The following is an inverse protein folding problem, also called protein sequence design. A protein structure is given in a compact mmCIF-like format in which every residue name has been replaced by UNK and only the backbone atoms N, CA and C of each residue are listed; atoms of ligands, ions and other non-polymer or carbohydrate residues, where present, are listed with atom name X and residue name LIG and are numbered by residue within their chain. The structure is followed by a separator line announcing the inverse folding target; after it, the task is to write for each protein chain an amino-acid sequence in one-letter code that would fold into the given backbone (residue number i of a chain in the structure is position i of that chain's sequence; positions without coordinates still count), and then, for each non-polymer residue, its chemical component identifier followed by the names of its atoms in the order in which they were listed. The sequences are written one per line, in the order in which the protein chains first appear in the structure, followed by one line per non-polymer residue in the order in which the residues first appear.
data_IF_012605990040
#
_entry.id   IF_012605990040
#
_cell.length_a   1.000
_cell.length_b   1.000
_cell.length_c   1.000
_cell.angle_alpha   90.00
_cell.angle_beta   90.00
_cell.angle_gamma   90.00
#
_symmetry.space_group_name_H-M   'P 1'
#
loop_
_entity.id
_entity.type
_entity.pdbx_description
1 polymer ?
#
# COMPACT_ATOMS: atom_id res chain seq x y z
N UNK A 1 38.79 -4.36 4.65
CA UNK A 1 40.17 -3.61 3.57
C UNK A 1 41.17 -4.29 2.70
N UNK A 2 41.49 -5.11 3.86
CA UNK A 2 43.15 -5.67 3.41
C UNK A 2 42.90 -6.72 2.41
N UNK A 3 41.81 -7.47 1.73
CA UNK A 3 41.70 -8.67 0.84
C UNK A 3 41.21 -7.42 -0.42
N UNK A 4 40.72 -6.46 -0.76
CA UNK A 4 40.58 -6.05 -2.10
C UNK A 4 41.73 -5.15 -2.57
N UNK A 5 42.68 -4.67 -1.50
CA UNK A 5 44.25 -4.87 -2.41
C UNK A 5 45.43 -5.48 -2.41
N UNK A 6 44.74 -6.87 -2.29
CA UNK A 6 45.28 -8.61 -2.76
C UNK A 6 44.79 -9.13 -4.00
N UNK A 7 43.38 -8.46 -4.57
CA UNK A 7 42.92 -9.09 -6.01
C UNK A 7 43.17 -7.77 -6.66
N UNK A 8 42.96 -6.69 -6.18
CA UNK A 8 43.04 -5.50 -7.46
C UNK A 8 43.82 -5.50 -8.70
N UNK A 9 42.91 -5.47 -9.84
CA UNK A 9 43.29 -5.99 -10.93
C UNK A 9 44.31 -5.29 -11.77
N UNK A 10 44.58 -4.18 -11.35
CA UNK A 10 46.07 -2.81 -11.34
C UNK A 10 47.43 -4.07 -11.26
N UNK A 11 46.88 -4.81 -10.12
CA UNK A 11 48.24 -5.94 -9.75
C UNK A 11 48.23 -7.03 -10.41
N UNK A 12 47.26 -7.45 -11.33
CA UNK A 12 47.56 -8.90 -12.24
C UNK A 12 46.10 -8.56 -13.02
N UNK A 13 46.85 -7.88 -13.84
CA UNK A 13 46.07 -7.35 -15.18
C UNK A 13 45.61 -8.71 -16.14
N UNK A 14 46.41 -10.32 -16.34
CA UNK A 14 46.31 -10.74 -17.14
C UNK A 14 45.98 -11.86 -16.56
N UNK A 15 45.32 -11.88 -14.93
CA UNK A 15 44.67 -13.07 -14.29
C UNK A 15 42.96 -12.60 -14.15
N UNK A 16 42.13 -13.54 -15.19
CA UNK A 16 41.13 -13.52 -14.56
C UNK A 16 40.32 -13.45 -13.84
N UNK A 17 40.82 -14.75 -12.98
CA UNK A 17 40.50 -14.83 -11.80
C UNK A 17 40.54 -14.38 -10.49
N UNK A 18 41.45 -13.28 -10.69
CA UNK A 18 42.12 -12.00 -9.75
C UNK A 18 40.34 -10.98 -9.91
N UNK A 19 40.30 -10.44 -11.11
CA UNK A 19 38.90 -10.11 -11.12
C UNK A 19 37.32 -10.31 -10.85
N UNK A 20 37.62 -11.90 -11.01
CA UNK A 20 36.12 -12.23 -10.60
C UNK A 20 36.21 -12.12 -9.06
N UNK A 21 37.23 -12.56 -8.33
CA UNK A 21 37.44 -12.62 -6.84
C UNK A 21 37.37 -11.07 -6.19
N UNK A 22 37.37 -10.14 -6.59
CA UNK A 22 37.75 -8.65 -6.35
C UNK A 22 36.58 -8.20 -6.89
N UNK A 23 35.47 -8.59 -7.80
CA UNK A 23 33.68 -8.58 -7.81
C UNK A 23 33.32 -8.94 -6.97
N UNK A 24 33.61 -10.54 -6.50
CA UNK A 24 32.97 -10.92 -5.14
C UNK A 24 33.12 -10.37 -4.07
N UNK A 25 34.23 -9.91 -3.71
CA UNK A 25 35.01 -9.08 -3.03
C UNK A 25 34.06 -7.70 -2.57
N UNK A 26 33.93 -6.88 -3.61
CA UNK A 26 33.41 -5.83 -3.50
C UNK A 26 31.57 -6.04 -3.31
N UNK A 27 31.29 -6.94 -3.77
CA UNK A 27 29.75 -7.52 -3.63
C UNK A 27 29.52 -7.78 -1.89
N UNK A 28 29.99 -8.39 -1.28
CA UNK A 28 30.19 -9.19 0.13
C UNK A 28 30.21 -8.05 0.79
N UNK A 29 31.26 -6.83 0.29
CA UNK A 29 31.71 -5.35 1.26
C UNK A 29 30.24 -4.73 1.11
N UNK A 30 29.50 -4.22 -0.18
CA UNK A 30 28.22 -3.37 -0.22
C UNK A 30 27.10 -3.61 1.06
N UNK A 31 27.31 -5.39 0.80
CA UNK A 31 26.29 -5.74 1.77
C UNK A 31 26.67 -5.60 3.39
N UNK A 32 27.83 -6.26 3.25
CA UNK A 32 27.90 -6.59 4.61
C UNK A 32 28.69 -4.99 5.82
N UNK A 33 28.89 -4.06 4.68
CA UNK A 33 29.85 -2.67 5.76
C UNK A 33 28.45 -2.26 6.14
N UNK A 34 27.04 -2.22 5.49
CA UNK A 34 25.97 -1.45 6.33
C UNK A 34 25.06 -2.32 7.28
N UNK A 35 25.12 -2.15 8.41
CA UNK A 35 24.13 -2.76 9.67
C UNK A 35 22.70 -3.06 8.68
N UNK A 36 22.08 -2.21 7.91
CA UNK A 36 20.78 -2.60 7.76
C UNK A 36 20.62 -3.66 5.91
N UNK A 37 21.43 -3.52 5.65
CA UNK A 37 21.84 -4.65 4.19
C UNK A 37 22.46 -5.91 5.07
N UNK A 38 23.10 -5.79 5.82
CA UNK A 38 23.63 -7.21 6.42
C UNK A 38 22.78 -7.60 7.21
N UNK A 39 21.69 -6.80 7.88
CA UNK A 39 20.48 -7.32 8.44
C UNK A 39 19.35 -8.18 7.75
N UNK A 40 19.48 -7.56 6.72
CA UNK A 40 18.42 -8.24 5.79
C UNK A 40 19.19 -9.28 4.94
N UNK A 41 20.10 -9.82 4.73
CA UNK A 41 21.07 -10.85 4.12
C UNK A 41 20.73 -11.88 4.71
N UNK A 42 21.07 -11.79 6.64
CA UNK A 42 20.99 -12.41 7.28
C UNK A 42 19.84 -13.16 7.45
N UNK A 43 18.55 -12.47 7.19
CA UNK A 43 17.42 -12.81 7.77
C UNK A 43 16.43 -14.10 5.64
N UNK A 44 16.70 -13.34 5.37
CA UNK A 44 16.28 -13.62 3.74
C UNK A 44 17.31 -14.49 2.56
N UNK A 45 18.66 -14.61 2.70
CA UNK A 45 20.21 -14.71 2.65
C UNK A 45 19.30 -13.59 1.21
N UNK A 46 19.24 -12.96 0.55
CA UNK A 46 19.46 -11.87 -0.09
C UNK A 46 19.54 -10.35 0.70
N UNK A 47 20.54 -9.70 0.26
CA UNK A 47 21.02 -7.81 1.15
C UNK A 47 19.91 -7.10 0.32
N UNK A 48 18.81 -7.37 -0.38
CA UNK A 48 17.67 -6.33 -0.91
C UNK A 48 16.53 -6.89 -0.93
N UNK A 49 15.62 -6.13 0.05
CA UNK A 49 14.39 -6.84 -0.14
C UNK A 49 13.45 -6.79 -0.82
N UNK A 50 13.38 -7.74 -1.98
CA UNK A 50 12.72 -8.44 -2.86
C UNK A 50 13.66 -8.95 -4.23
N UNK A 51 14.63 -8.68 -4.00
CA UNK A 51 15.70 -8.76 -4.97
C UNK A 51 16.23 -10.48 -5.59
N UNK A 52 15.99 -11.19 -6.50
CA UNK A 52 16.73 -12.26 -7.19
C UNK A 52 17.58 -11.55 -7.82
N UNK A 53 19.07 -12.48 -7.96
CA UNK A 53 20.49 -12.34 -8.43
C UNK A 53 20.11 -11.65 -10.25
N UNK A 54 21.29 -10.53 -9.96
CA UNK A 54 21.84 -9.75 -11.88
C UNK A 54 20.74 -8.94 -12.22
N UNK A 55 21.36 -7.96 -12.49
CA UNK A 55 20.99 -7.00 -13.77
C UNK A 55 20.55 -5.56 -13.05
N UNK A 56 21.59 -4.62 -12.60
CA UNK A 56 21.82 -3.15 -13.15
C UNK A 56 21.28 -3.33 -14.70
N UNK A 57 20.38 -3.03 -14.63
CA UNK A 57 19.92 -2.88 -16.75
C UNK A 57 18.22 -3.03 -17.01
N UNK A 58 17.50 -2.11 -17.46
CA UNK A 58 16.23 -2.29 -18.10
C UNK A 58 15.48 -2.13 -16.96
N UNK A 59 15.24 -3.04 -16.19
CA UNK A 59 14.16 -3.22 -15.24
C UNK A 59 13.97 -1.91 -14.18
N UNK A 60 15.26 -1.70 -13.57
CA UNK A 60 14.95 -0.40 -12.63
C UNK A 60 14.63 0.94 -13.84
N UNK A 61 15.16 1.03 -14.92
CA UNK A 61 14.75 2.00 -16.01
C UNK A 61 12.64 2.20 -16.31
N UNK A 62 12.66 0.60 -16.56
CA UNK A 62 11.27 0.18 -16.75
C UNK A 62 10.34 0.77 -15.81
N UNK A 63 10.58 0.43 -14.73
CA UNK A 63 10.49 0.65 -12.58
C UNK A 63 10.18 2.41 -12.51
N UNK A 64 11.20 3.34 -13.05
CA UNK A 64 11.28 4.40 -12.69
C UNK A 64 9.99 5.05 -14.10
N UNK A 65 10.23 4.23 -15.38
CA UNK A 65 9.12 4.77 -15.88
C UNK A 65 7.85 4.61 -15.55
N UNK A 66 7.96 3.66 -15.42
CA UNK A 66 5.81 3.28 -14.48
C UNK A 66 5.66 3.66 -13.36
N UNK A 67 6.55 4.29 -12.56
CA UNK A 67 6.56 4.88 -11.60
C UNK A 67 5.75 6.63 -11.80
N UNK A 68 6.86 6.90 -13.08
CA UNK A 68 6.05 8.40 -13.32
C UNK A 68 5.35 8.21 -14.21
N UNK A 69 4.65 7.47 -15.10
CA UNK A 69 3.50 7.18 -15.75
C UNK A 69 2.15 7.42 -14.79
N UNK A 70 2.33 6.58 -13.29
CA UNK A 70 2.06 6.19 -12.07
C UNK A 70 1.38 7.68 -11.27
N UNK A 71 2.44 8.02 -11.32
CA UNK A 71 2.53 9.38 -10.50
C UNK A 71 1.67 10.65 -11.35
N UNK A 72 1.97 10.50 -12.56
CA UNK A 72 1.18 11.44 -13.66
C UNK A 72 -0.13 11.23 -13.53
N UNK A 73 -0.94 9.61 -13.74
CA UNK A 73 -1.92 9.20 -13.90
C UNK A 73 -2.52 9.58 -12.55
N UNK A 74 -2.00 9.71 -11.11
CA UNK A 74 -2.50 10.06 -9.56
C UNK A 74 -2.39 11.48 -9.65
N UNK A 75 -1.63 12.58 -10.45
CA UNK A 75 -1.67 14.02 -10.47
C UNK A 75 -2.36 14.42 -11.29
N UNK A 76 -3.58 13.20 -12.43
CA UNK A 76 -4.69 13.84 -13.25
C UNK A 76 -3.48 14.46 -14.73
N UNK A 77 -2.55 14.51 -14.87
CA UNK A 77 -1.86 14.39 -16.17
C UNK A 77 -1.67 13.41 -16.76
N UNK A 78 -2.51 13.31 -17.98
CA UNK A 78 -1.85 12.46 -18.92
C UNK A 78 -1.15 13.02 -19.92
N UNK A 79 -0.38 13.68 -20.18
CA UNK A 79 0.45 14.27 -21.40
C UNK A 79 1.55 13.13 -21.95
N UNK A 80 2.04 12.68 -20.49
CA UNK A 80 2.91 11.23 -21.02
C UNK A 80 2.52 10.24 -21.22
N UNK A 81 1.07 9.95 -21.14
CA UNK A 81 0.39 8.82 -20.96
C UNK A 81 -0.25 8.93 -22.99
N UNK A 82 -0.55 10.24 -23.26
CA UNK A 82 -1.18 10.44 -24.43
C UNK A 82 0.09 10.43 -25.68
N UNK A 83 1.47 11.16 -25.44
CA UNK A 83 2.72 10.36 -26.07
C UNK A 83 3.08 9.59 -26.07
N UNK A 84 3.04 8.77 -24.99
CA UNK A 84 3.21 6.99 -25.21
C UNK A 84 2.48 6.59 -26.09
N UNK A 85 1.07 6.33 -26.38
CA UNK A 85 0.12 6.02 -26.48
C UNK A 85 0.10 6.29 -27.96
N UNK A 86 0.65 7.36 -28.63
CA UNK A 86 1.02 7.95 -29.98
C UNK A 86 2.25 7.48 -30.45
N UNK A 87 3.25 7.24 -29.83
CA UNK A 87 4.32 6.33 -29.97
C UNK A 87 4.14 4.92 -30.36
N UNK A 88 3.22 4.31 -29.86
CA UNK A 88 2.88 2.81 -30.04
C UNK A 88 2.32 2.96 -31.28
N UNK A 89 1.23 3.74 -31.47
CA UNK A 89 0.90 3.69 -33.04
C UNK A 89 2.03 3.99 -34.10
N UNK A 90 2.99 4.49 -33.92
CA UNK A 90 4.12 5.08 -35.10
C UNK A 90 4.70 3.46 -35.32
N UNK A 91 4.86 2.90 -33.77
CA UNK A 91 5.82 1.52 -33.61
C UNK A 91 5.23 0.78 -34.42
N UNK A 92 3.86 0.70 -34.33
CA UNK A 92 3.12 -0.45 -35.28
C UNK A 92 1.91 -0.02 -36.09
N UNK A 93 2.22 0.08 -37.55
CA UNK A 93 1.47 0.49 -38.43
C UNK A 93 0.01 -0.19 -38.57
N UNK A 94 -0.39 -1.31 -38.17
CA UNK A 94 -1.92 -2.16 -37.59
C UNK A 94 -2.41 -1.85 -36.58
N UNK A 95 -1.64 -0.87 -35.46
CA UNK A 95 -2.11 -0.37 -34.48
C UNK A 95 -2.38 1.10 -34.30
N UNK A 96 -2.74 1.73 -35.67
CA UNK A 96 -3.30 2.86 -35.51
C UNK A 96 -4.62 3.10 -34.86
N UNK A 97 -4.36 3.80 -33.49
CA UNK A 97 -4.40 4.44 -32.64
C UNK A 97 -5.10 5.57 -33.07
N UNK A 98 -6.73 5.80 -33.81
CA UNK A 98 -6.82 6.98 -34.23
C UNK A 98 -7.13 8.09 -32.96
N UNK A 99 -6.86 9.64 -33.25
CA UNK A 99 -7.14 10.44 -32.29
C UNK A 99 -8.09 10.08 -31.09
N UNK A 100 -9.47 9.55 -32.01
CA UNK A 100 -10.44 9.01 -31.81
C UNK A 100 -10.48 8.69 -30.46
N UNK A 101 -9.71 7.21 -31.00
CA UNK A 101 -9.41 6.57 -29.68
C UNK A 101 -8.64 6.43 -28.48
N UNK A 102 -7.58 7.97 -29.04
CA UNK A 102 -6.73 8.10 -28.01
C UNK A 102 -7.33 8.75 -27.01
N UNK A 103 -8.48 9.38 -27.30
CA UNK A 103 -9.38 10.30 -26.82
C UNK A 103 -10.19 9.67 -25.58
N UNK A 104 -10.54 8.62 -26.13
CA UNK A 104 -11.89 7.65 -25.59
C UNK A 104 -10.94 7.04 -24.58
N UNK A 105 -9.62 6.66 -24.48
CA UNK A 105 -8.68 5.48 -23.98
C UNK A 105 -8.43 6.44 -22.72
N UNK A 106 -8.22 8.02 -22.69
CA UNK A 106 -7.79 8.99 -22.08
C UNK A 106 -8.92 9.25 -21.52
N UNK A 107 -10.03 9.84 -22.27
CA UNK A 107 -11.24 9.69 -21.18
C UNK A 107 -11.65 8.16 -19.80
N UNK A 108 -11.62 7.33 -20.39
CA UNK A 108 -11.78 6.28 -19.57
C UNK A 108 -10.74 6.18 -18.46
N UNK A 109 -9.17 6.73 -18.68
CA UNK A 109 -8.46 6.76 -17.48
C UNK A 109 -8.82 8.19 -16.81
N UNK A 110 -9.18 9.33 -17.03
CA UNK A 110 -9.78 10.03 -16.01
C UNK A 110 -11.16 9.56 -15.19
N UNK A 111 -12.33 9.10 -15.94
CA UNK A 111 -12.90 8.45 -15.32
C UNK A 111 -12.37 7.00 -14.56
N UNK A 112 -11.83 6.93 -14.08
CA UNK A 112 -10.74 5.47 -13.69
C UNK A 112 -9.93 6.12 -12.44
N UNK A 113 -9.62 7.28 -12.81
CA UNK A 113 -8.68 8.09 -12.01
C UNK A 113 -9.66 8.82 -10.45
N UNK A 114 -10.79 9.20 -11.27
CA UNK A 114 -11.91 9.75 -10.41
C UNK A 114 -12.81 8.62 -9.60
N UNK A 115 -12.59 7.54 -9.75
CA UNK A 115 -12.68 6.62 -8.76
C UNK A 115 -12.04 6.31 -7.85
N UNK A 116 -10.64 5.78 -8.58
CA UNK A 116 -9.57 5.38 -7.74
C UNK A 116 -9.07 6.89 -6.81
N UNK A 117 -9.38 7.72 -7.25
CA UNK A 117 -8.82 9.02 -5.80
C UNK A 117 -10.29 9.48 -4.99
N UNK A 118 -11.42 9.10 -5.71
CA UNK A 118 -12.72 9.35 -4.72
C UNK A 118 -13.05 8.32 -3.86
N UNK A 119 -13.02 7.23 -4.11
CA UNK A 119 -13.20 6.38 -3.51
C UNK A 119 -12.40 5.60 -2.24
N UNK A 120 -11.13 5.64 -2.86
CA UNK A 120 -9.96 5.50 -2.40
C UNK A 120 -9.68 6.23 -1.05
N UNK A 121 -9.79 7.51 -1.51
CA UNK A 121 -9.25 8.82 -0.46
C UNK A 121 -10.49 9.20 0.47
N UNK A 122 -11.71 8.32 0.14
CA UNK A 122 -12.86 7.97 1.36
C UNK A 122 -12.74 7.32 2.08
N UNK A 123 -12.13 5.96 1.50
CA UNK A 123 -11.83 4.84 2.61
C UNK A 123 -10.34 5.18 3.21
N UNK A 124 -9.93 5.44 2.68
CA UNK A 124 -8.73 5.49 3.22
C UNK A 124 -8.31 6.52 4.36
N UNK A 125 -9.12 8.01 4.24
CA UNK A 125 -9.21 8.54 5.40
C UNK A 125 -9.80 8.24 6.40
N UNK A 126 -11.38 7.25 6.43
CA UNK A 126 -11.61 6.64 7.26
C UNK A 126 -11.17 5.51 8.14
N UNK A 127 -10.27 4.52 7.31
CA UNK A 127 -9.53 3.75 7.77
C UNK A 127 -8.24 4.44 8.92
N UNK A 128 -7.67 5.55 8.02
CA UNK A 128 -6.50 6.30 8.64
C UNK A 128 -7.16 6.77 10.17
N UNK A 129 -8.19 7.16 10.13
CA UNK A 129 -9.26 7.73 11.91
C UNK A 129 -8.75 6.55 12.39
N UNK A 130 -9.70 5.79 11.69
CA UNK A 130 -9.64 4.48 13.14
C UNK A 130 -8.47 3.77 13.24
N UNK A 131 -7.38 3.62 12.78
CA UNK A 131 -6.18 3.56 13.14
C UNK A 131 -5.34 4.69 13.77
N UNK A 132 -5.37 5.84 14.33
CA UNK A 132 -5.07 7.11 14.53
C UNK A 132 -5.70 6.63 16.32
N UNK A 133 -6.90 6.13 15.92
CA UNK A 133 -7.87 6.46 17.63
C UNK A 133 -7.38 4.95 18.08
N UNK A 134 -6.79 4.17 17.20
CA UNK A 134 -6.35 2.28 17.83
C UNK A 134 -5.38 2.45 18.42
N UNK A 135 -4.13 3.47 17.35
CA UNK A 135 -3.03 3.97 18.64
C UNK A 135 -3.19 4.51 20.00
N UNK A 136 -3.89 5.60 19.33
CA UNK A 136 -4.03 6.33 20.59
C UNK A 136 -3.86 5.57 22.16
N UNK A 137 -5.78 4.67 22.15
CA UNK A 137 -5.95 3.97 22.79
C UNK A 137 -4.75 3.04 23.19
N UNK A 138 -3.99 1.91 22.31
CA UNK A 138 -2.98 1.13 22.40
C UNK A 138 -1.81 1.91 23.59
N UNK A 139 -1.47 3.36 22.37
CA UNK A 139 -0.73 4.03 23.42
C UNK A 139 -1.19 4.66 25.33
N UNK A 140 -2.18 4.86 25.14
CA UNK A 140 -2.64 5.62 26.40
C UNK A 140 -2.77 4.17 27.37
N UNK A 141 -3.05 2.96 26.90
CA UNK A 141 -3.08 1.46 27.40
C UNK A 141 -1.67 1.30 28.18
N UNK A 142 -0.62 1.54 27.60
CA UNK A 142 0.69 1.66 27.82
C UNK A 142 1.43 2.42 29.00
N UNK A 143 0.88 3.30 28.60
CA UNK A 143 1.09 4.58 29.80
C UNK A 143 0.60 4.28 31.14
N UNK A 144 -0.84 3.55 31.57
CA UNK A 144 -1.27 3.20 32.74
C UNK A 144 -0.09 2.29 33.21
N UNK A 145 -0.59 2.84 34.84
CA UNK A 145 0.45 1.82 35.26
C UNK A 145 -0.46 0.56 35.53
N UNK A 146 0.05 -0.56 36.00
CA UNK A 146 -0.43 -1.87 36.16
C UNK A 146 -1.61 -1.89 36.97
N UNK A 147 -1.32 -1.49 37.99
CA UNK A 147 -2.43 -1.75 39.43
C UNK A 147 -3.51 -0.59 39.12
N UNK A 148 -3.60 0.08 38.09
CA UNK A 148 -5.16 0.76 37.34
C UNK A 148 -5.77 -0.25 36.74
N UNK A 149 -6.46 -1.15 37.40
CA UNK A 149 -7.27 -2.33 36.79
C UNK A 149 -8.54 -1.84 36.00
N UNK A 150 -9.25 -0.64 36.47
CA UNK A 150 -10.60 -0.31 36.09
C UNK A 150 -9.93 1.07 34.75
N UNK A 151 -9.17 1.57 34.64
CA UNK A 151 -8.37 2.31 33.49
C UNK A 151 -7.91 1.51 32.53
N UNK A 152 -7.39 0.39 32.68
CA UNK A 152 -7.02 -0.59 31.92
C UNK A 152 -8.75 -1.41 31.46
N UNK A 153 -9.61 -1.94 32.39
CA UNK A 153 -10.45 -2.48 31.07
C UNK A 153 -11.30 -1.35 30.65
N UNK A 154 -11.35 -0.07 31.11
CA UNK A 154 -12.27 0.73 30.31
C UNK A 154 -11.15 0.70 28.74
N UNK A 155 -10.28 1.43 28.64
CA UNK A 155 -9.31 1.04 27.80
C UNK A 155 -9.12 0.08 26.53
N UNK A 156 -9.66 -1.21 26.98
CA UNK A 156 -9.42 -2.69 27.02
C UNK A 156 -11.57 -2.52 25.65
N UNK A 157 -12.21 -2.13 26.66
CA UNK A 157 -13.37 -2.20 26.38
C UNK A 157 -13.76 -1.34 25.29
N UNK A 158 -13.15 0.19 24.98
CA UNK A 158 -13.14 0.73 23.95
C UNK A 158 -12.20 0.69 22.86
N UNK A 159 -11.12 -0.31 22.98
CA UNK A 159 -10.22 -0.99 21.85
C UNK A 159 -11.07 -1.68 21.33
N UNK A 160 -12.11 -2.85 21.53
CA UNK A 160 -12.74 -3.60 21.62
C UNK A 160 -13.74 -3.63 20.90
N UNK A 161 -14.83 -2.02 21.56
CA UNK A 161 -15.31 -1.57 20.49
C UNK A 161 -14.96 -0.90 18.88
N UNK A 162 -14.02 -0.50 19.23
CA UNK A 162 -13.15 0.66 17.98
C UNK A 162 -13.17 -0.92 17.08
N UNK A 163 -12.23 -2.13 17.32
CA UNK A 163 -12.11 -3.10 16.51
C UNK A 163 -12.93 -3.91 15.99
N UNK A 164 -14.16 -3.55 16.50
CA UNK A 164 -15.63 -4.50 15.99
C UNK A 164 -16.10 -3.40 15.39
N UNK A 165 -16.30 -2.29 15.36
CA UNK A 165 -17.27 -1.00 14.83
C UNK A 165 -16.65 -1.05 13.19
N UNK A 166 -15.03 -1.05 13.33
CA UNK A 166 -14.35 -0.87 12.19
C UNK A 166 -15.25 -1.65 10.88
N UNK A 167 -14.94 -2.98 11.10
CA UNK A 167 -15.42 -3.48 9.45
C UNK A 167 -17.41 -3.38 9.32
N UNK A 168 -17.65 -2.54 10.11
CA UNK A 168 -18.88 -2.30 10.02
C UNK A 168 -19.11 -0.72 9.52
N UNK A 169 -18.23 -0.15 10.08
CA UNK A 169 -18.33 1.73 9.45
C UNK A 169 -17.70 1.58 7.83
N UNK A 170 -17.14 0.50 7.48
CA UNK A 170 -16.29 0.11 6.21
C UNK A 170 -17.49 0.11 5.05
N UNK A 171 -17.83 -1.40 5.95
CA UNK A 171 -19.25 -1.88 4.86
C UNK A 171 -20.56 -0.67 5.04
N UNK A 172 -20.34 0.07 5.87
CA UNK A 172 -21.83 1.08 5.49
C UNK A 172 -20.88 2.53 4.86
N UNK A 173 -19.82 2.95 4.41
CA UNK A 173 -18.90 3.88 3.60
C UNK A 173 -19.52 2.84 2.21
N UNK A 174 -18.85 2.00 2.07
CA UNK A 174 -19.09 0.73 0.58
C UNK A 174 -20.46 1.14 0.05
N UNK A 175 -21.33 0.69 0.72
CA UNK A 175 -22.85 1.33 0.81
C UNK A 175 -23.24 2.20 0.16
N UNK A 176 -22.96 3.69 1.36
CA UNK A 176 -23.13 4.70 0.19
C UNK A 176 -22.88 5.66 -0.61
N UNK A 177 -21.52 5.02 -0.89
CA UNK A 177 -21.17 5.05 -1.96
C UNK A 177 -21.79 4.55 -3.11
N UNK A 178 -22.09 3.34 -2.91
CA UNK A 178 -23.03 2.60 -4.47
C UNK A 178 -24.43 2.99 -4.45
N UNK A 179 -25.13 3.63 -3.26
CA UNK A 179 -26.08 4.34 -3.03
C UNK A 179 -26.02 5.27 -4.15
N UNK A 180 -25.40 5.95 -3.92
CA UNK A 180 -25.22 7.47 -4.76
C UNK A 180 -24.72 7.17 -6.32
N UNK A 181 -24.04 6.10 -6.56
CA UNK A 181 -23.47 5.78 -8.07
C UNK A 181 -24.99 5.52 -8.69
N UNK A 182 -25.54 4.40 -7.59
CA UNK A 182 -26.86 3.84 -8.49
C UNK A 182 -28.23 4.80 -8.57
N UNK A 183 -27.75 5.74 -8.12
CA UNK A 183 -28.71 6.97 -7.88
C UNK A 183 -28.58 7.81 -8.89
N UNK A 184 -27.22 7.64 -9.86
CA UNK A 184 -27.04 8.34 -11.25
C UNK A 184 -27.30 7.95 -12.22
N UNK A 185 -27.38 6.19 -12.05
CA UNK A 185 -27.42 5.36 -13.33
C UNK A 185 -28.81 4.49 -13.36
N UNK A 186 -29.67 5.73 -13.83
CA UNK A 186 -30.91 5.21 -14.40
C UNK A 186 -31.11 4.46 -15.93
N UNK A 187 -31.00 3.18 -15.60
CA UNK A 187 -31.24 2.51 -17.16
C UNK A 187 -30.09 1.67 -17.51
N UNK A 188 -29.73 0.62 -16.38
CA UNK A 188 -28.78 -0.45 -16.80
C UNK A 188 -28.78 -1.96 -15.49
N UNK A 189 -28.88 -2.59 -15.55
CA UNK A 189 -29.34 -3.97 -15.09
C UNK A 189 -28.01 -4.52 -14.64
N UNK A 190 -27.65 -3.70 -13.40
CA UNK A 190 -26.39 -4.19 -12.47
C UNK A 190 -27.48 -4.89 -11.57
N UNK A 191 -26.71 -5.77 -10.83
CA UNK A 191 -26.80 -6.87 -9.31
C UNK A 191 -26.53 -5.77 -8.65
N UNK A 192 -27.04 -5.75 -7.82
CA UNK A 192 -26.65 -5.04 -6.36
C UNK A 192 -25.47 -6.20 -5.96
N UNK A 193 -24.06 -5.64 -5.98
CA UNK A 193 -23.07 -6.09 -5.13
C UNK A 193 -23.49 -6.66 -3.63
N UNK A 194 -23.92 -7.89 -2.99
CA UNK A 194 -24.33 -7.34 -1.86
C UNK A 194 -23.18 -7.27 -0.75
N UNK A 195 -23.51 -6.90 0.41
CA UNK A 195 -22.58 -6.86 2.16
C UNK A 195 -21.92 -7.99 1.84
N UNK A 196 -20.79 -7.28 1.95
CA UNK A 196 -19.64 -7.85 2.60
C UNK A 196 -19.75 -9.23 4.00
N UNK A 197 -20.52 -8.27 4.60
CA UNK A 197 -20.84 -9.46 6.04
C UNK A 197 -22.74 -9.65 5.75
N UNK A 198 -22.61 -10.95 6.08
CA UNK A 198 -24.07 -11.36 6.47
C UNK A 198 -24.75 -10.52 7.13
N UNK A 199 -25.68 -9.97 7.03
CA UNK A 199 -26.77 -9.52 7.83
C UNK A 199 -26.91 -10.07 9.07
N UNK A 200 -26.56 -11.06 9.97
CA UNK A 200 -26.76 -11.41 10.76
C UNK A 200 -25.38 -11.33 11.53
N UNK A 201 -24.15 -11.46 10.96
CA UNK A 201 -23.25 -10.68 11.57
C UNK A 201 -23.20 -9.43 12.44
N UNK A 202 -23.58 -8.41 10.91
CA UNK A 202 -23.83 -6.97 10.95
C UNK A 202 -24.50 -6.95 12.17
N UNK A 203 -25.53 -7.37 12.56
CA UNK A 203 -27.05 -7.01 13.95
C UNK A 203 -25.82 -7.59 14.89
N UNK A 204 -25.45 -8.85 15.07
CA UNK A 204 -24.24 -9.11 16.44
C UNK A 204 -23.52 -8.27 16.47
N UNK A 205 -22.70 -8.01 15.59
CA UNK A 205 -21.67 -6.65 15.93
C UNK A 205 -22.42 -5.53 16.15
N UNK A 206 -23.46 -5.10 15.89
CA UNK A 206 -24.38 -3.73 16.27
C UNK A 206 -24.80 -3.97 17.65
N UNK A 207 -24.98 -5.50 17.91
CA UNK A 207 -25.70 -5.65 19.49
C UNK A 207 -24.23 -5.55 20.50
N UNK A 208 -23.21 -6.10 19.97
CA UNK A 208 -22.05 -6.22 20.46
C UNK A 208 -21.59 -4.78 20.64
N UNK A 209 -21.32 -3.98 20.20
CA UNK A 209 -21.16 -2.56 20.22
C UNK A 209 -21.78 -2.08 21.18
N UNK A 210 -23.24 -2.14 21.16
CA UNK A 210 -23.93 -1.27 22.27
C UNK A 210 -23.96 -1.69 23.04
N UNK A 211 -23.40 -2.89 24.04
CA UNK A 211 -23.26 -3.91 25.23
C UNK A 211 -22.10 -3.22 25.48
N UNK A 212 -21.14 -3.21 24.55
CA UNK A 212 -19.42 -2.58 25.20
C UNK A 212 -19.81 -1.08 24.97
N UNK A 213 -20.75 -0.33 24.74
CA UNK A 213 -20.97 1.25 24.85
C UNK A 213 -21.49 1.55 26.31
N UNK A 214 -21.89 0.60 26.64
CA UNK A 214 -22.66 0.78 27.81
C UNK A 214 -22.00 0.26 29.00
N UNK A 215 -21.26 -0.60 28.80
CA UNK A 215 -19.85 -1.01 29.51
C UNK A 215 -18.90 0.09 30.14
N UNK A 216 -19.09 0.62 29.36
CA UNK A 216 -17.96 2.03 29.24
C UNK A 216 -19.00 2.73 29.94
N UNK A 217 -20.05 3.34 29.73
CA UNK A 217 -20.68 4.36 30.07
C UNK A 217 -20.46 3.95 32.17
N UNK A 218 -20.84 2.42 32.47
CA UNK A 218 -20.80 2.22 33.99
C UNK A 218 -19.46 2.39 34.15
N UNK A 219 -18.29 2.24 33.86
CA UNK A 219 -16.87 2.27 34.67
C UNK A 219 -16.91 3.56 35.21
N UNK A 220 -16.32 3.58 36.39
CA UNK A 220 -16.28 4.85 36.94
C UNK A 220 -14.65 5.83 36.35
N UNK A 221 -14.99 6.96 36.02
CA UNK A 221 -13.81 7.98 35.49
C UNK A 221 -13.57 8.57 36.97
N UNK A 222 -12.28 7.53 37.58
CA UNK A 222 -11.09 8.58 38.05
C UNK A 222 -10.42 9.46 37.79
N UNK A 223 -10.76 10.54 37.60
CA UNK A 223 -9.51 12.04 36.86
C UNK A 223 -8.72 12.16 37.95
#
# INVERSE_FOLDING_TARGET
MNMCRRCHPDKFPNEPLATVAFQKLSYAYSVLSDNRKRRLYDTNGTAEPGGAQDMHGANDTLNRVLLAIWADFLDGDFELIKMLLRSFGEVNPKLKFGDETIEALLQALVNLREVVVSAGQQHFRLLKFEMMRLYEIQHALRQLSYFDVPGRLKLTIQLARLTLALPVNVDKAIMAEQREENSQQEVGVGRPRGRYLPSSIHSVIGLACVVLEKGESVLPTRV
#
